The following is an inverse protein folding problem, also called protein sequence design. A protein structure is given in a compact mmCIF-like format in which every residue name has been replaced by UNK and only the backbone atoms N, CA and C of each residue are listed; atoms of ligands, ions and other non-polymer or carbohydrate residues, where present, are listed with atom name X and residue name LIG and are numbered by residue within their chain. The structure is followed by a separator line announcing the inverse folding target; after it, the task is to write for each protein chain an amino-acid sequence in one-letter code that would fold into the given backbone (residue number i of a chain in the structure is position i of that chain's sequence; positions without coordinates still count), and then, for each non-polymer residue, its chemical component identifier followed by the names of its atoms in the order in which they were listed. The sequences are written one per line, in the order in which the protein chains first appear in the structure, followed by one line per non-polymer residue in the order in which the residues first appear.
data_IF_511644811242
#
_entry.id   IF_511644811242
#
_cell.length_a   1.000
_cell.length_b   1.000
_cell.length_c   1.000
_cell.angle_alpha   90.00
_cell.angle_beta   90.00
_cell.angle_gamma   90.00
#
_symmetry.space_group_name_H-M   'P 1'
#
loop_
_entity.id
_entity.type
_entity.pdbx_description
1 polymer ?
#
# COMPACT_ATOMS: atom_id res chain seq x y z
N UNK A 1 14.20 10.68 8.49
CA UNK A 1 13.89 9.20 8.00
C UNK A 1 13.68 8.01 9.53
N UNK A 2 13.24 7.32 9.63
CA UNK A 2 13.13 6.56 10.88
C UNK A 2 14.21 5.12 10.38
N UNK A 3 14.51 5.04 11.52
CA UNK A 3 15.46 3.82 10.77
C UNK A 3 14.33 2.31 11.48
N UNK A 4 14.56 1.39 10.12
CA UNK A 4 14.14 0.38 9.89
C UNK A 4 14.90 -0.90 10.11
N UNK A 5 15.93 -1.16 10.26
CA UNK A 5 17.42 -1.73 10.33
C UNK A 5 16.39 -2.92 11.48
N UNK A 6 15.73 -2.24 12.69
CA UNK A 6 15.53 -3.08 13.79
C UNK A 6 14.20 -3.95 13.08
N UNK A 7 12.91 -3.45 12.58
CA UNK A 7 12.08 -4.32 12.06
C UNK A 7 12.74 -5.13 10.66
N UNK A 8 13.55 -4.73 9.92
CA UNK A 8 14.10 -5.55 8.75
C UNK A 8 14.61 -6.71 9.62
N UNK A 9 15.47 -6.90 10.33
CA UNK A 9 15.69 -7.54 11.44
C UNK A 9 14.95 -9.00 11.96
N UNK A 10 13.84 -8.25 12.25
CA UNK A 10 12.67 -9.29 12.73
C UNK A 10 11.88 -9.91 11.81
N UNK A 11 11.94 -9.17 10.90
CA UNK A 11 11.08 -9.71 9.46
C UNK A 11 11.93 -10.78 9.09
N UNK A 12 13.24 -10.97 8.92
CA UNK A 12 14.24 -12.16 8.49
C UNK A 12 13.94 -13.32 9.29
N UNK A 13 14.06 -12.90 10.93
CA UNK A 13 13.95 -14.14 11.60
C UNK A 13 12.52 -14.45 11.63
N UNK A 14 11.71 -14.16 11.26
CA UNK A 14 10.23 -14.42 11.02
C UNK A 14 9.23 -14.47 9.82
N UNK A 15 10.30 -14.85 8.71
CA UNK A 15 10.10 -14.65 7.54
C UNK A 15 8.56 -16.30 7.27
N UNK A 16 8.44 -16.73 7.75
CA UNK A 16 7.70 -17.91 7.98
C UNK A 16 6.66 -18.23 8.89
N UNK A 17 7.16 -17.12 9.68
CA UNK A 17 6.03 -16.87 10.63
C UNK A 17 4.38 -16.14 10.77
N UNK A 18 3.75 -16.22 9.00
CA UNK A 18 2.73 -16.06 9.00
C UNK A 18 1.49 -16.41 9.54
N UNK A 19 0.43 -15.99 9.75
CA UNK A 19 -0.89 -16.79 9.97
C UNK A 19 -1.07 -18.00 9.11
N UNK A 20 -1.81 -19.06 9.20
CA UNK A 20 -2.05 -20.60 8.08
C UNK A 20 -3.22 -20.32 7.85
N UNK A 21 -3.95 -20.00 6.93
CA UNK A 21 -5.89 -20.29 6.28
C UNK A 21 -5.77 -20.67 5.16
N UNK A 22 -7.02 -21.49 5.03
CA UNK A 22 -7.36 -21.63 3.98
C UNK A 22 -7.37 -20.80 2.56
N UNK A 23 -6.67 -20.63 1.22
CA UNK A 23 -6.69 -20.20 0.08
C UNK A 23 -5.21 -20.10 -0.51
N UNK A 24 -5.32 -18.95 -1.67
CA UNK A 24 -3.94 -18.72 -2.52
C UNK A 24 -3.46 -17.91 -2.03
N UNK A 25 -3.18 -17.28 -1.49
CA UNK A 25 -2.73 -15.77 0.10
C UNK A 25 -2.61 -16.51 1.15
N UNK A 26 -2.94 -18.30 1.45
CA UNK A 26 -2.08 -18.60 2.73
C UNK A 26 -0.94 -18.31 3.19
N UNK A 27 -0.05 -17.99 4.24
CA UNK A 27 0.94 -17.55 4.84
C UNK A 27 0.94 -16.60 4.32
N UNK A 28 0.78 -15.56 3.96
CA UNK A 28 0.77 -14.16 3.42
C UNK A 28 0.19 -13.13 4.40
N UNK A 29 1.11 -11.61 4.66
CA UNK A 29 1.09 -11.02 5.33
C UNK A 29 0.79 -9.81 3.98
N UNK A 30 -0.41 -8.90 3.79
CA UNK A 30 -1.03 -7.69 2.81
C UNK A 30 -1.26 -6.35 3.85
N UNK A 31 -0.27 -5.48 3.11
CA UNK A 31 -0.97 -4.17 3.73
C UNK A 31 -1.93 -3.27 2.81
N UNK A 32 -3.14 -3.04 3.25
CA UNK A 32 -3.89 -2.19 2.18
C UNK A 32 -3.75 -0.61 2.56
N UNK A 33 -4.04 -0.11 1.55
CA UNK A 33 -4.04 1.64 2.47
C UNK A 33 -5.21 2.14 2.17
N UNK A 34 -5.87 2.74 3.00
CA UNK A 34 -7.53 3.45 2.61
C UNK A 34 -8.34 2.32 2.60
N UNK A 35 -8.41 1.28 3.76
CA UNK A 35 -8.81 -0.06 3.48
C UNK A 35 -9.87 -0.01 4.54
N UNK A 36 -10.31 1.18 5.24
CA UNK A 36 -11.62 1.24 5.83
C UNK A 36 -13.20 1.32 5.63
N UNK A 37 -12.67 1.55 4.11
CA UNK A 37 -13.90 2.04 2.91
C UNK A 37 -13.88 1.80 1.47
N UNK A 38 -15.18 1.55 1.00
CA UNK A 38 -14.69 2.02 -0.73
C UNK A 38 -14.01 0.40 -1.20
N UNK A 39 -13.16 0.71 -2.24
CA UNK A 39 -12.13 -0.40 -2.89
C UNK A 39 -11.21 -0.93 -1.75
N UNK A 40 -10.55 -0.14 -1.04
CA UNK A 40 -9.42 -0.71 -0.33
C UNK A 40 -10.13 -1.98 0.62
N UNK A 41 -11.53 -1.21 1.46
CA UNK A 41 -12.08 -2.09 1.80
C UNK A 41 -12.75 -3.39 1.04
N UNK A 42 -13.15 -3.24 0.11
CA UNK A 42 -13.56 -4.44 -1.17
C UNK A 42 -11.96 -5.21 -1.17
N UNK A 43 -11.42 -5.11 -1.19
CA UNK A 43 -9.58 -5.41 -1.55
C UNK A 43 -9.32 -6.04 -0.17
N UNK A 44 -9.38 -6.02 0.33
CA UNK A 44 -8.79 -6.32 1.83
C UNK A 44 -9.36 -7.22 2.27
N UNK A 45 -10.69 -7.34 1.95
CA UNK A 45 -12.08 -8.53 2.32
C UNK A 45 -11.53 -9.72 0.94
N UNK A 46 -11.37 -9.14 -0.09
CA UNK A 46 -11.12 -10.32 -0.72
C UNK A 46 -9.38 -10.89 -0.47
N UNK A 47 -8.75 -10.17 0.00
CA UNK A 47 -7.00 -10.58 0.30
C UNK A 47 -7.71 -11.83 1.26
N UNK A 48 -8.05 -11.15 2.65
CA UNK A 48 -8.23 -11.79 3.97
C UNK A 48 -9.02 -13.41 3.29
N UNK A 49 -10.23 -13.45 2.60
CA UNK A 49 -10.96 -14.39 2.30
C UNK A 49 -9.76 -15.78 0.87
N UNK A 50 -8.70 -15.15 0.76
CA UNK A 50 -8.17 -16.23 0.23
C UNK A 50 -6.66 -16.49 0.85
N UNK A 51 -6.97 -16.35 2.47
CA UNK A 51 -6.03 -16.81 3.59
C UNK A 51 -5.17 -15.41 3.76
N UNK A 52 -4.51 -14.73 3.68
CA UNK A 52 -3.66 -13.57 4.23
C UNK A 52 -4.26 -13.21 5.47
N UNK A 53 -2.80 -12.88 6.13
CA UNK A 53 -3.16 -11.99 7.16
C UNK A 53 -3.19 -10.45 6.63
N UNK A 54 -3.97 -9.18 6.92
CA UNK A 54 -4.29 -8.40 6.65
C UNK A 54 -4.11 -7.20 7.35
N UNK A 55 -3.36 -6.13 7.20
CA UNK A 55 -3.38 -4.86 7.78
C UNK A 55 -4.64 -3.77 7.19
N UNK A 56 -5.13 -3.39 8.06
CA UNK A 56 -6.35 -2.16 7.60
C UNK A 56 -5.64 -0.99 7.96
N UNK A 57 -5.34 -0.57 6.76
CA UNK A 57 -4.69 0.61 7.09
C UNK A 57 -5.22 1.71 6.76
N UNK A 58 -5.43 3.13 7.85
CA UNK A 58 -6.28 3.96 7.20
C UNK A 58 -6.61 5.43 8.05
N UNK A 59 -6.51 6.27 7.27
CA UNK A 59 -6.32 7.67 8.26
C UNK A 59 -7.70 7.68 9.47
N UNK A 60 -8.67 7.09 9.07
CA UNK A 60 -9.97 7.02 9.94
C UNK A 60 -10.08 5.45 10.35
N UNK A 61 -8.88 5.52 11.69
CA UNK A 61 -8.87 4.38 12.58
C UNK A 61 -9.97 3.40 12.74
N UNK A 62 -11.23 4.58 13.59
CA UNK A 62 -12.03 3.74 14.39
C UNK A 62 -12.89 2.86 13.32
N UNK A 63 -12.75 4.09 12.15
CA UNK A 63 -13.65 2.64 10.87
C UNK A 63 -12.52 1.71 10.37
N UNK A 64 -11.11 1.74 10.45
CA UNK A 64 -10.32 0.65 10.03
C UNK A 64 -10.41 -0.30 11.49
N UNK A 65 -10.71 -0.12 12.73
CA UNK A 65 -11.13 -1.27 13.22
C UNK A 65 -12.11 -1.98 13.51
N UNK A 66 -13.36 -1.55 12.82
CA UNK A 66 -14.74 -1.99 12.79
C UNK A 66 -14.40 -3.06 11.51
N UNK A 67 -13.66 -2.11 10.41
CA UNK A 67 -13.56 -3.63 9.39
C UNK A 67 -12.33 -4.70 9.76
N UNK A 68 -11.58 -4.70 10.57
CA UNK A 68 -10.32 -5.61 11.40
C UNK A 68 -11.14 -6.38 12.09
N UNK A 69 -12.10 -5.54 13.10
CA UNK A 69 -12.95 -6.90 13.79
C UNK A 69 -14.34 -7.66 12.96
N UNK A 70 -14.74 -6.89 12.20
CA UNK A 70 -15.60 -7.68 11.37
C UNK A 70 -14.89 -9.06 10.68
N UNK A 71 -13.67 -8.68 10.14
CA UNK A 71 -12.83 -9.46 9.55
C UNK A 71 -12.29 -10.73 10.25
N UNK A 72 -12.07 -10.47 11.98
CA UNK A 72 -11.43 -11.33 12.74
C UNK A 72 -9.87 -11.41 12.68
N UNK A 73 -9.45 -12.21 13.45
CA UNK A 73 -8.21 -12.39 13.75
C UNK A 73 -6.89 -12.62 12.95
N UNK A 74 -6.88 -12.61 11.94
CA UNK A 74 -6.13 -12.82 10.74
C UNK A 74 -6.38 -10.65 9.99
N UNK A 75 -6.82 -10.06 10.81
CA UNK A 75 -6.92 -9.10 10.49
C UNK A 75 -6.48 -7.73 11.74
N UNK A 76 -5.55 -6.90 11.13
CA UNK A 76 -5.39 -5.66 12.21
C UNK A 76 -5.53 -4.05 11.71
N UNK A 77 -6.06 -3.61 12.73
CA UNK A 77 -6.53 -2.04 11.81
C UNK A 77 -4.99 -1.28 12.40
N UNK A 78 -4.59 -0.21 11.40
CA UNK A 78 -3.45 1.08 11.80
C UNK A 78 -3.91 2.01 11.12
N UNK A 79 -3.83 3.09 12.38
CA UNK A 79 -3.90 4.07 11.75
C UNK A 79 -2.86 5.01 10.89
N UNK A 80 -3.17 5.24 9.46
CA UNK A 80 -2.10 6.20 8.83
C UNK A 80 -2.13 7.06 8.21
N UNK A 81 -1.71 8.08 8.21
CA UNK A 81 -1.44 9.47 7.04
C UNK A 81 -0.18 8.97 6.41
N UNK A 82 -0.60 8.59 5.03
CA UNK A 82 0.35 8.43 4.24
C UNK A 82 0.88 9.43 3.38
N UNK A 83 0.34 10.86 3.64
CA UNK A 83 1.40 11.54 3.24
C UNK A 83 2.29 12.29 4.02
N UNK A 84 2.45 11.41 5.72
CA UNK A 84 2.93 11.82 6.59
C UNK A 84 4.40 10.41 6.15
N UNK A 85 5.34 10.85 6.57
CA UNK A 85 6.60 9.87 5.98
C UNK A 85 7.02 8.97 7.44
N UNK A 86 6.61 9.47 9.09
CA UNK A 86 7.04 8.52 10.14
C UNK A 86 5.69 7.72 10.59
N UNK A 87 4.16 8.47 10.23
CA UNK A 87 3.50 7.87 10.19
C UNK A 87 3.08 6.47 8.83
N UNK A 88 3.74 6.79 7.79
CA UNK A 88 3.87 5.64 7.14
C UNK A 88 5.14 4.65 7.87
N UNK A 89 6.33 4.80 8.53
CA UNK A 89 7.01 3.83 8.85
C UNK A 89 6.55 3.39 10.00
N UNK A 90 5.46 4.11 11.28
CA UNK A 90 4.99 3.52 11.91
C UNK A 90 3.63 2.42 11.57
N UNK A 91 3.21 2.49 10.41
CA UNK A 91 2.07 1.21 9.69
C UNK A 91 2.94 0.12 9.15
N UNK A 92 4.67 0.27 8.74
CA UNK A 92 5.12 -0.62 8.37
C UNK A 92 5.43 -1.51 9.63
N UNK A 93 6.42 -0.64 10.99
CA UNK A 93 6.73 -1.41 12.04
C UNK A 93 5.57 -1.85 12.60
N UNK A 94 4.54 -1.63 13.00
CA UNK A 94 3.44 -2.38 13.30
C UNK A 94 3.05 -3.62 12.86
N UNK A 95 2.81 -3.67 11.54
CA UNK A 95 2.70 -4.64 10.81
C UNK A 95 3.83 -5.72 10.94
N UNK A 96 4.89 -5.67 10.35
CA UNK A 96 6.03 -6.07 10.63
C UNK A 96 5.84 -6.88 12.78
N UNK A 97 5.54 -6.34 12.98
CA UNK A 97 5.64 -6.61 14.67
C UNK A 97 4.24 -7.52 15.12
N UNK A 98 3.23 -7.31 14.21
CA UNK A 98 2.02 -7.91 14.10
C UNK A 98 2.47 -9.27 13.31
N UNK A 99 2.75 -9.16 12.30
CA UNK A 99 2.64 -10.67 11.40
C UNK A 99 4.15 -11.18 10.95
N UNK A 100 5.34 -10.71 11.54
CA UNK A 100 6.39 -10.47 11.17
C UNK A 100 7.01 -10.53 10.03
N UNK A 101 6.69 -9.60 8.96
CA UNK A 101 6.64 -9.15 7.55
C UNK A 101 5.88 -8.73 6.80
N UNK A 102 6.10 -8.43 6.26
CA UNK A 102 4.93 -7.85 4.65
C UNK A 102 5.48 -8.66 2.93
N UNK A 103 4.10 -9.47 2.76
CA UNK A 103 4.48 -10.57 1.55
C UNK A 103 3.34 -9.46 0.48
N UNK A 104 2.34 -8.36 0.90
CA UNK A 104 1.73 -8.24 -0.44
C UNK A 104 1.54 -7.12 0.46
N UNK A 105 1.81 -5.57 -0.95
CA UNK A 105 1.57 -3.99 -0.55
C UNK A 105 0.57 -3.90 -1.58
N UNK A 106 -0.53 -2.84 -1.31
CA UNK A 106 -1.62 -2.34 -1.76
C UNK A 106 -1.72 -1.11 -1.41
N UNK A 107 -1.13 -0.40 -2.71
CA UNK A 107 -1.82 0.96 -2.62
C UNK A 107 -2.64 1.65 -3.05
N UNK A 108 -3.75 2.09 -1.84
CA UNK A 108 -5.17 2.07 -2.57
C UNK A 108 -5.57 3.43 -1.90
N UNK A 109 -4.90 3.74 -1.21
CA UNK A 109 -5.29 5.54 -0.47
C UNK A 109 -5.20 6.12 -1.47
N UNK A 110 -6.08 7.40 -1.95
CA UNK A 110 -6.17 8.30 -2.87
C UNK A 110 -7.31 9.04 -2.59
N UNK A 111 -6.88 10.46 -3.54
CA UNK A 111 -7.85 11.35 -3.28
C UNK A 111 -8.79 11.93 -4.30
N UNK A 112 -9.35 12.39 -4.70
CA UNK A 112 -9.86 13.34 -5.97
C UNK A 112 -10.03 14.82 -5.48
N UNK A 113 -9.89 16.20 -6.34
CA UNK A 113 -10.00 17.18 -6.44
C UNK A 113 -10.18 18.01 -7.67
N UNK A 114 -11.27 18.43 -7.76
CA UNK A 114 -11.53 18.36 -9.32
C UNK A 114 -12.07 20.01 -8.84
N UNK A 115 -11.58 20.52 -10.17
CA UNK A 115 -12.20 22.24 -11.00
C UNK A 115 -11.23 22.39 -12.25
N UNK A 116 -12.15 23.41 -12.50
CA UNK A 116 -11.68 24.24 -13.62
C UNK A 116 -9.76 24.83 -13.50
N UNK A 117 -9.25 24.99 -14.69
CA UNK A 117 -7.49 25.30 -14.95
C UNK A 117 -7.46 27.25 -13.86
N UNK A 118 -9.07 27.82 -13.99
CA UNK A 118 -9.16 28.89 -13.72
C UNK A 118 -9.23 29.10 -11.99
N UNK A 119 -9.41 27.65 -11.36
CA UNK A 119 -10.22 27.43 -10.23
C UNK A 119 -9.75 26.82 -9.43
N UNK A 120 -8.93 25.67 -10.22
CA UNK A 120 -8.54 24.54 -9.02
C UNK A 120 -6.78 25.75 -8.04
N UNK A 121 -7.01 25.56 -6.81
CA UNK A 121 -6.06 26.47 -6.17
C UNK A 121 -4.76 25.28 -6.10
N UNK A 122 -3.81 25.70 -5.74
CA UNK A 122 -2.19 25.36 -5.58
C UNK A 122 -2.28 24.57 -4.58
N UNK A 123 -3.28 24.60 -3.23
CA UNK A 123 -3.21 24.09 -2.13
C UNK A 123 -3.95 22.88 -2.38
N UNK A 124 -5.04 22.68 -3.38
CA UNK A 124 -5.63 21.45 -3.52
C UNK A 124 -5.13 20.67 -4.50
N UNK A 125 -4.34 21.07 -5.49
CA UNK A 125 -3.15 20.52 -6.20
C UNK A 125 -2.15 19.88 -5.60
N UNK A 126 -1.45 20.61 -4.67
CA UNK A 126 -0.21 20.17 -3.62
C UNK A 126 -1.11 18.76 -2.86
N UNK A 127 -2.13 18.82 -2.29
CA UNK A 127 -3.22 18.15 -1.74
C UNK A 127 -3.50 16.71 -2.27
N UNK A 128 -3.79 17.01 -3.41
CA UNK A 128 -3.72 15.66 -4.33
C UNK A 128 -2.95 14.92 -4.46
N UNK A 129 -1.47 15.46 -5.53
CA UNK A 129 -0.08 14.87 -5.50
C UNK A 129 0.18 14.59 -4.19
N UNK A 130 0.59 14.95 -3.22
CA UNK A 130 0.75 14.24 -1.65
C UNK A 130 0.30 13.36 -1.31
N UNK A 131 -0.71 12.63 -1.40
CA UNK A 131 -1.07 11.57 -1.39
C UNK A 131 -1.53 10.72 -2.81
N UNK A 132 -1.83 11.21 -3.49
CA UNK A 132 -1.46 10.21 -4.46
C UNK A 132 -0.16 9.50 -5.32
N UNK A 133 0.53 10.62 -5.16
CA UNK A 133 1.83 10.54 -5.97
C UNK A 133 3.63 10.29 -4.97
N UNK A 134 3.19 11.58 -3.66
CA UNK A 134 4.68 11.51 -3.32
C UNK A 134 4.40 10.11 -1.50
N UNK A 135 3.21 9.93 -1.21
CA UNK A 135 2.78 9.12 -0.55
C UNK A 135 2.73 7.66 -1.09
N UNK A 136 2.75 7.26 -2.37
CA UNK A 136 3.26 5.94 -3.03
C UNK A 136 4.71 5.92 -2.70
N UNK A 137 5.58 7.15 -3.45
CA UNK A 137 7.01 6.60 -3.35
C UNK A 137 7.31 6.01 -2.02
N UNK A 138 6.75 7.27 -0.51
CA UNK A 138 7.08 7.30 0.65
C UNK A 138 6.61 5.30 0.89
N UNK A 139 5.45 4.97 0.75
CA UNK A 139 4.92 3.84 1.32
C UNK A 139 6.13 2.63 0.57
N UNK A 140 6.09 2.83 -0.60
CA UNK A 140 7.55 1.81 -1.40
C UNK A 140 8.56 1.50 -0.80
N UNK A 141 9.13 3.29 -0.22
CA UNK A 141 10.42 3.63 0.26
C UNK A 141 10.60 2.35 1.68
N UNK A 142 9.38 2.16 2.63
CA UNK A 142 9.60 1.47 3.41
C UNK A 142 9.44 0.45 3.60
N UNK A 143 8.32 -0.15 2.75
CA UNK A 143 7.79 -1.40 2.58
C UNK A 143 8.96 -2.08 1.70
N UNK A 144 9.18 -1.57 1.00
CA UNK A 144 10.53 -2.37 -0.07
C UNK A 144 11.65 -2.85 1.06
N UNK A 145 12.28 -1.78 1.85
CA UNK A 145 13.52 -2.12 2.71
C UNK A 145 12.89 -3.76 3.41
N UNK A 146 11.95 -3.77 3.89
CA UNK A 146 11.55 -5.09 4.87
C UNK A 146 11.12 -5.99 3.89
N UNK A 147 10.64 -5.52 2.47
CA UNK A 147 10.78 -7.24 1.66
C UNK A 147 12.12 -7.42 0.62
N UNK A 148 12.95 -6.73 0.82
CA UNK A 148 14.38 -6.68 0.65
C UNK A 148 15.18 -8.08 1.69
N UNK A 149 14.62 -7.39 3.02
CA UNK A 149 15.32 -8.25 3.87
C UNK A 149 15.19 -9.94 4.33
N UNK A 150 13.67 -9.87 3.61
CA UNK A 150 13.15 -10.86 3.26
C UNK A 150 13.76 -11.86 2.74
N UNK A 151 13.71 -11.27 1.52
CA UNK A 151 14.65 -11.65 -0.11
C UNK A 151 16.13 -12.09 0.36
N UNK A 152 16.39 -11.15 0.66
CA UNK A 152 18.32 -11.34 1.53
C UNK A 152 18.00 -12.72 2.74
N UNK A 153 17.07 -13.36 3.43
CA UNK A 153 17.18 -14.05 4.21
C UNK A 153 16.45 -15.27 3.39
N UNK A 154 15.46 -14.92 3.00
CA UNK A 154 15.05 -16.54 1.82
C UNK A 154 15.25 -16.48 0.62
N UNK A 155 16.48 -16.43 -0.44
CA UNK A 155 16.45 -16.53 -1.47
C UNK A 155 15.08 -16.79 -2.57
N UNK A 156 14.09 -17.75 -2.02
CA UNK A 156 13.01 -18.15 -2.79
C UNK A 156 11.77 -17.30 -2.65
N UNK A 157 11.86 -16.40 -1.51
CA UNK A 157 11.11 -15.60 -0.99
C UNK A 157 10.49 -14.78 -2.38
N UNK A 158 8.82 -14.43 -2.60
CA UNK A 158 8.83 -13.39 -3.49
C UNK A 158 7.74 -12.71 -2.71
N UNK A 159 7.54 -11.35 -3.57
CA UNK A 159 7.16 -10.09 -2.80
C UNK A 159 5.93 -9.46 -3.92
N UNK A 160 4.90 -9.10 -3.41
CA UNK A 160 4.04 -7.89 -4.46
C UNK A 160 4.02 -6.83 -4.06
N UNK A 161 4.09 -5.56 -4.68
CA UNK A 161 3.83 -4.32 -4.66
C UNK A 161 2.33 -4.49 -5.55
N UNK A 162 1.15 -3.75 -5.36
CA UNK A 162 0.05 -3.18 -6.23
C UNK A 162 -0.52 -2.04 -6.24
N UNK A 163 -0.48 -0.97 -6.94
CA UNK A 163 -0.82 0.74 -7.37
C UNK A 163 -2.14 0.24 -7.78
N UNK A 164 -2.94 0.60 -6.70
CA UNK A 164 -4.57 1.21 -7.63
C UNK A 164 -4.83 2.75 -8.40
N UNK A 165 -4.29 2.31 -9.68
CA UNK A 165 -4.26 3.30 -10.07
C UNK A 165 -5.51 3.74 -10.71
N UNK A 166 -5.69 4.69 -12.08
CA UNK A 166 -7.10 4.95 -12.65
C UNK A 166 -6.63 4.98 -14.08
N UNK A 167 -7.94 4.44 -14.74
CA UNK A 167 -7.70 4.97 -16.05
C UNK A 167 -7.19 6.32 -16.49
N UNK A 168 -7.67 7.67 -15.89
CA UNK A 168 -6.74 8.86 -15.66
C UNK A 168 -5.16 9.00 -15.41
N UNK A 169 -4.56 7.99 -15.11
CA UNK A 169 -3.14 7.45 -15.12
C UNK A 169 -2.40 6.84 -16.63
N UNK A 170 -3.76 6.49 -17.37
CA UNK A 170 -3.16 6.50 -18.96
C UNK A 170 -3.90 7.79 -20.47
N UNK A 171 -4.61 8.01 -19.70
CA UNK A 171 -5.56 9.55 -20.59
C UNK A 171 -5.79 10.58 -19.63
N UNK A 172 -5.61 11.55 -20.20
CA UNK A 172 -5.86 13.09 -19.43
C UNK A 172 -7.41 13.47 -18.89
N UNK A 173 -7.90 13.69 -17.99
CA UNK A 173 -8.94 14.05 -17.18
C UNK A 173 -9.24 15.54 -16.87
N UNK A 174 -10.66 15.86 -17.89
CA UNK A 174 -10.93 17.47 -17.72
C UNK A 174 -10.90 17.36 -16.72
N UNK A 175 -10.95 18.80 -15.94
CA UNK A 175 -11.11 19.36 -14.74
C UNK A 175 -10.29 18.66 -13.60
N UNK A 176 -9.11 17.47 -13.87
CA UNK A 176 -9.18 16.61 -12.21
C UNK A 176 -7.59 16.40 -12.85
N UNK A 177 -6.96 17.79 -13.29
CA UNK A 177 -5.45 17.81 -13.67
C UNK A 177 -4.45 17.14 -12.50
N UNK A 178 -4.51 17.66 -10.91
CA UNK A 178 -3.66 16.86 -10.02
C UNK A 178 -4.23 15.23 -9.94
N UNK A 179 -5.08 14.99 -10.46
CA UNK A 179 -5.17 13.50 -9.91
C UNK A 179 -5.12 12.69 -11.66
N UNK A 180 -5.15 13.38 -12.40
CA UNK A 180 -4.89 12.28 -13.54
C UNK A 180 -3.17 12.64 -13.92
N UNK A 181 -2.81 14.07 -13.27
CA UNK A 181 -1.37 14.36 -13.18
C UNK A 181 -0.81 12.97 -12.26
N UNK A 182 -0.90 12.80 -11.19
CA UNK A 182 -0.55 11.80 -10.03
C UNK A 182 -0.81 10.35 -9.97
N UNK A 183 -1.68 10.58 -11.34
CA UNK A 183 -1.99 8.57 -11.57
C UNK A 183 -0.96 8.42 -12.95
N UNK A 184 -1.07 9.34 -13.75
CA UNK A 184 -0.10 9.41 -14.97
C UNK A 184 1.49 9.51 -14.49
N UNK A 185 1.85 9.95 -13.05
CA UNK A 185 3.58 9.75 -12.28
C UNK A 185 3.41 8.39 -11.66
N UNK A 186 2.12 7.89 -10.97
CA UNK A 186 2.43 6.65 -10.38
C UNK A 186 2.71 5.26 -11.39
N UNK A 187 2.23 5.70 -12.36
CA UNK A 187 2.66 4.21 -13.75
C UNK A 187 3.92 4.91 -13.62
N UNK A 188 4.67 5.95 -13.89
CA UNK A 188 6.37 6.05 -14.39
C UNK A 188 6.81 5.85 -12.49
N UNK A 189 6.33 5.32 -11.32
CA UNK A 189 6.92 5.13 -10.35
C UNK A 189 6.61 3.92 -10.63
N UNK A 190 5.80 3.05 -10.67
CA UNK A 190 5.38 1.86 -10.94
C UNK A 190 6.49 0.71 -11.61
N UNK A 191 6.51 1.56 -12.63
CA UNK A 191 7.81 0.87 -14.06
C UNK A 191 8.88 1.08 -13.18
N UNK A 192 9.39 2.20 -12.45
CA UNK A 192 10.80 2.25 -11.64
C UNK A 192 10.85 1.54 -10.70
N UNK A 193 10.04 1.28 -9.83
CA UNK A 193 10.08 0.69 -9.07
C UNK A 193 10.29 -0.91 -9.13
N UNK A 194 9.83 -1.60 -10.65
CA UNK A 194 9.80 -2.65 -10.74
C UNK A 194 11.12 -2.96 -11.09
N UNK A 195 11.80 -1.98 -12.18
CA UNK A 195 12.72 -1.82 -12.57
C UNK A 195 13.76 -2.83 -11.33
N UNK A 196 13.64 -1.75 -10.33
CA UNK A 196 14.87 -1.56 -9.33
C UNK A 196 14.59 -2.78 -8.36
N UNK A 197 13.42 -3.15 -7.88
CA UNK A 197 12.97 -3.96 -7.15
C UNK A 197 12.95 -5.86 -7.83
N UNK A 198 12.83 -5.97 -8.93
CA UNK A 198 13.54 -6.78 -9.73
C UNK A 198 14.21 -7.75 -8.88
N UNK A 199 15.11 -7.45 -8.71
CA UNK A 199 16.56 -8.11 -7.66
C UNK A 199 16.51 -9.03 -6.69
N UNK A 200 15.40 -8.24 -6.09
CA UNK A 200 14.50 -8.69 -4.73
C UNK A 200 13.53 -9.78 -4.90
N UNK A 201 13.57 -10.36 -6.21
CA UNK A 201 11.65 -11.42 -6.30
C UNK A 201 10.87 -10.24 -6.12
N UNK A 202 10.85 -8.92 -6.02
CA UNK A 202 9.62 -8.19 -5.94
C UNK A 202 8.75 -7.72 -6.76
N UNK A 203 7.51 -8.04 -7.39
CA UNK A 203 6.70 -7.79 -8.51
C UNK A 203 6.69 -6.31 -8.41
N UNK A 204 6.07 -5.55 -9.09
CA UNK A 204 5.72 -4.33 -8.80
C UNK A 204 5.00 -3.76 -10.18
N UNK A 205 3.49 -3.37 -9.81
CA UNK A 205 2.75 -3.50 -11.01
C UNK A 205 1.31 -2.88 -10.37
N UNK A 206 0.44 -1.71 -11.00
CA UNK A 206 -0.73 -1.23 -11.40
C UNK A 206 -1.90 -1.79 -11.95
N UNK A 207 -2.84 -1.59 -11.18
CA UNK A 207 -4.41 -1.47 -11.93
C UNK A 207 -5.48 -0.52 -12.14
N UNK A 208 -5.74 0.00 -13.39
CA UNK A 208 -6.45 1.15 -13.90
C UNK A 208 -7.67 0.98 -14.35
N UNK A 209 -8.96 1.14 -13.20
CA UNK A 209 -9.85 1.03 -13.41
C UNK A 209 -10.44 2.03 -13.94
N UNK A 210 -11.67 1.65 -14.55
CA UNK A 210 -12.30 2.67 -15.76
C UNK A 210 -13.25 3.18 -14.79
N UNK A 211 -14.53 3.59 -15.66
CA UNK A 211 -15.44 4.57 -14.75
C UNK A 211 -16.56 2.91 -14.80
N UNK A 212 -17.30 2.66 -13.48
CA UNK A 212 -18.23 2.26 -13.01
C UNK A 212 -19.75 2.93 -12.78
#
# INVERSE_FOLDING_TARGET
MKDMTKWAGIARERIHDRPNAAGRLSSKAAIVTGSAQGFGKGIAESIYREGAAVVIADLNYDLACKVADDLGERAFAVKVNVADEDSVADMVAASVERFGGIDLFVNNAGVVRSGALSELEKKDFDFVTGINYSAYFLCVKYVSAIMRAQHEADPAWVGDIVEINSKSGLEGSKKNFAYAGSKFGGIGLTQSFALELCEYSIKVNAICPGNY
#
